data_IF_903039056819
#
_entry.id   IF_903039056819
#
_cell.length_a   1.000
_cell.length_b   1.000
_cell.length_c   1.000
_cell.angle_alpha   90.00
_cell.angle_beta   90.00
_cell.angle_gamma   90.00
#
_symmetry.space_group_name_H-M   'P 1'
#
loop_
_entity.id
_entity.type
_entity.pdbx_description
1 polymer ?
#
# COMPACT_ATOMS: atom_id res chain seq x y z
N UNK A 1 -4.89 -15.34 8.45
CA UNK A 1 -4.63 -14.14 9.47
C UNK A 1 -4.34 -12.82 8.43
N UNK A 2 -3.31 -12.69 7.82
CA UNK A 2 -2.79 -11.84 6.33
C UNK A 2 -4.17 -11.20 6.18
N UNK A 3 -5.09 -11.45 5.41
CA UNK A 3 -6.47 -11.50 4.84
C UNK A 3 -6.90 -10.89 5.89
N UNK A 4 -7.08 -11.14 6.82
CA UNK A 4 -7.48 -10.27 8.18
C UNK A 4 -6.81 -9.03 8.06
N UNK A 5 -5.82 -8.65 8.73
CA UNK A 5 -5.24 -7.57 8.85
C UNK A 5 -5.29 -6.54 7.82
N UNK A 6 -5.36 -7.29 6.24
CA UNK A 6 -5.49 -6.62 5.49
C UNK A 6 -6.92 -5.39 5.65
N UNK A 7 -8.15 -6.79 5.03
CA UNK A 7 -9.24 -6.62 4.85
C UNK A 7 -10.01 -6.04 6.21
N UNK A 8 -10.32 -6.20 7.73
CA UNK A 8 -9.94 -5.45 8.80
C UNK A 8 -10.85 -4.04 8.81
N UNK A 9 -9.47 -3.49 8.67
CA UNK A 9 -9.78 -1.77 8.50
C UNK A 9 -10.60 -1.43 7.07
N UNK A 10 -10.46 -1.99 5.93
CA UNK A 10 -11.49 -2.05 4.63
C UNK A 10 -13.11 -2.22 4.72
N UNK A 11 -13.14 -3.36 5.40
CA UNK A 11 -14.57 -3.41 5.82
C UNK A 11 -14.92 -2.47 6.56
N UNK A 12 -14.14 -1.92 7.95
CA UNK A 12 -14.46 -1.33 8.89
C UNK A 12 -14.75 0.08 8.16
N UNK A 13 -13.77 0.36 7.08
CA UNK A 13 -14.28 2.17 6.41
C UNK A 13 -15.71 1.65 5.56
N UNK A 14 -15.87 0.86 5.22
CA UNK A 14 -16.90 0.37 4.77
C UNK A 14 -18.37 0.50 5.41
N UNK A 15 -18.39 0.22 6.46
CA UNK A 15 -19.46 0.40 7.00
C UNK A 15 -19.82 1.64 7.61
N UNK A 16 -18.39 2.20 8.39
CA UNK A 16 -18.89 3.84 8.32
C UNK A 16 -19.11 4.40 7.77
N UNK A 17 -19.08 4.33 6.38
CA UNK A 17 -19.47 5.03 5.27
C UNK A 17 -21.22 4.33 5.23
N UNK A 18 -21.48 2.85 5.40
CA UNK A 18 -22.76 2.54 5.56
C UNK A 18 -23.89 3.35 6.85
N UNK A 19 -22.70 3.87 7.56
CA UNK A 19 -23.74 4.60 8.97
C UNK A 19 -23.12 3.97 10.22
N UNK A 20 -22.11 3.13 10.57
CA UNK A 20 -21.92 2.67 11.73
C UNK A 20 -21.10 3.51 12.34
N UNK A 21 -21.32 3.69 13.79
CA UNK A 21 -20.75 4.76 14.52
C UNK A 21 -19.13 5.19 14.54
N UNK A 22 -18.67 5.68 13.70
CA UNK A 22 -17.36 6.54 12.98
C UNK A 22 -15.95 6.29 13.63
N UNK A 23 -15.93 6.93 15.13
CA UNK A 23 -14.44 6.74 16.01
C UNK A 23 -14.86 5.48 16.77
N UNK A 24 -15.68 5.23 17.21
CA UNK A 24 -15.57 3.61 17.50
C UNK A 24 -15.67 2.06 17.19
N UNK A 25 -16.27 2.15 15.55
CA UNK A 25 -15.73 1.26 14.77
C UNK A 25 -14.19 1.95 14.06
N UNK A 26 -14.02 2.25 13.72
CA UNK A 26 -12.13 2.76 13.59
C UNK A 26 -11.30 2.06 14.58
N UNK A 27 -11.98 2.47 15.59
CA UNK A 27 -11.09 2.46 17.13
C UNK A 27 -10.68 0.90 17.42
N UNK A 28 -11.94 0.19 17.18
CA UNK A 28 -12.20 -1.53 17.36
C UNK A 28 -11.45 -1.54 16.00
N UNK A 29 -11.74 -1.27 14.72
CA UNK A 29 -11.15 -2.07 13.62
C UNK A 29 -9.52 -2.03 13.94
N UNK A 30 -8.66 -0.86 14.06
CA UNK A 30 -7.47 -0.33 14.26
C UNK A 30 -6.70 -1.36 15.51
N UNK A 31 -7.59 -1.63 16.78
CA UNK A 31 -6.78 -2.40 17.43
C UNK A 31 -7.10 -3.76 17.34
N UNK A 32 -8.27 -4.26 16.45
CA UNK A 32 -8.08 -5.83 15.99
C UNK A 32 -7.08 -5.83 15.28
N UNK A 33 -7.14 -4.99 14.32
CA UNK A 33 -5.45 -4.66 13.13
C UNK A 33 -4.32 -5.12 13.83
N UNK A 34 -4.19 -4.39 14.79
CA UNK A 34 -3.13 -4.01 15.65
C UNK A 34 -2.92 -5.59 16.29
N UNK A 35 -3.58 -5.90 17.08
CA UNK A 35 -3.53 -7.73 17.53
C UNK A 35 -3.44 -8.77 16.74
N UNK A 36 -4.10 -8.51 15.31
CA UNK A 36 -3.64 -9.52 14.47
C UNK A 36 -2.17 -9.24 14.21
N UNK A 37 -2.10 -8.59 13.73
CA UNK A 37 -0.38 -7.94 13.49
C UNK A 37 0.60 -8.63 14.59
N UNK A 38 0.35 -8.32 15.55
CA UNK A 38 1.26 -8.94 16.94
C UNK A 38 0.87 -10.02 17.37
N UNK A 39 -0.09 -11.05 16.80
CA UNK A 39 -0.10 -12.47 16.53
C UNK A 39 0.23 -12.75 15.28
N UNK A 40 0.70 -12.45 14.69
CA UNK A 40 1.11 -12.99 13.16
C UNK A 40 2.85 -12.87 13.39
N UNK A 41 3.37 -11.76 14.19
CA UNK A 41 4.71 -11.56 14.58
C UNK A 41 4.94 -13.09 16.02
N UNK A 42 3.82 -12.75 16.92
CA UNK A 42 4.27 -14.71 17.51
C UNK A 42 4.21 -15.65 16.86
N UNK A 43 3.51 -15.80 15.64
CA UNK A 43 3.60 -16.93 14.95
C UNK A 43 4.64 -17.06 13.72
N UNK A 44 5.80 -16.21 13.90
CA UNK A 44 6.62 -15.83 12.89
C UNK A 44 8.06 -16.72 13.16
N UNK A 45 8.29 -17.95 12.00
CA UNK A 45 9.10 -18.84 12.45
C UNK A 45 10.76 -18.00 12.05
N UNK A 46 11.50 -17.31 12.18
CA UNK A 46 12.69 -17.23 12.40
C UNK A 46 13.75 -17.68 11.49
N UNK A 47 13.61 -18.59 11.62
CA UNK A 47 14.68 -19.39 10.85
C UNK A 47 14.27 -19.66 9.37
N UNK A 48 13.15 -19.75 8.65
CA UNK A 48 12.63 -19.51 7.57
C UNK A 48 12.43 -18.22 6.79
N UNK A 49 13.31 -17.69 5.55
CA UNK A 49 13.69 -16.89 4.88
C UNK A 49 12.94 -16.77 3.64
N UNK A 50 12.11 -17.64 3.62
CA UNK A 50 10.91 -17.24 2.69
C UNK A 50 9.47 -16.67 3.03
N UNK A 51 8.85 -16.16 2.16
CA UNK A 51 7.52 -15.65 3.00
C UNK A 51 6.36 -16.56 3.54
N UNK A 52 5.57 -16.35 4.48
CA UNK A 52 4.85 -17.17 5.41
C UNK A 52 3.38 -16.58 5.36
N UNK A 53 2.88 -17.77 6.06
CA UNK A 53 1.64 -17.03 5.93
C UNK A 53 0.73 -16.86 4.28
N UNK A 54 1.46 -17.11 3.70
CA UNK A 54 0.80 -17.48 2.00
C UNK A 54 -0.37 -17.55 1.53
N UNK A 55 -1.25 -16.90 1.23
CA UNK A 55 -2.82 -17.20 0.42
C UNK A 55 -2.74 -16.91 -1.11
N UNK A 56 -2.94 -17.47 -1.98
CA UNK A 56 -2.93 -17.40 -3.11
C UNK A 56 -4.66 -17.79 -3.65
N UNK A 57 -4.82 -16.59 -4.42
CA UNK A 57 -5.86 -17.10 -5.17
C UNK A 57 -6.06 -16.82 -6.75
N UNK A 58 -6.20 -17.42 -7.70
CA UNK A 58 -5.85 -17.03 -9.09
C UNK A 58 -7.55 -16.25 -9.48
N UNK A 59 -6.91 -14.86 -9.94
CA UNK A 59 -8.09 -13.96 -10.62
C UNK A 59 -7.97 -13.82 -12.03
N UNK A 60 -7.02 -14.27 -12.74
CA UNK A 60 -7.18 -14.51 -13.97
C UNK A 60 -6.36 -15.34 -14.73
N UNK A 61 -6.12 -16.32 -15.33
CA UNK A 61 -5.16 -17.51 -15.36
C UNK A 61 -4.50 -16.77 -17.08
N UNK A 62 -4.92 -16.49 -17.56
CA UNK A 62 -4.36 -15.69 -19.12
C UNK A 62 -3.50 -14.52 -18.91
N UNK A 63 -3.98 -13.59 -17.81
CA UNK A 63 -2.68 -12.82 -17.20
C UNK A 63 -1.80 -13.24 -16.24
N UNK A 64 -1.99 -14.67 -15.85
CA UNK A 64 -1.14 -15.12 -14.77
C UNK A 64 -1.17 -14.54 -13.56
N UNK A 65 -3.01 -13.64 -13.09
CA UNK A 65 -2.85 -12.64 -12.13
C UNK A 65 -3.48 -13.58 -10.80
N UNK A 66 -2.65 -13.14 -9.97
CA UNK A 66 -3.14 -13.93 -8.35
C UNK A 66 -3.19 -13.21 -7.28
N UNK A 67 -4.07 -13.18 -6.85
CA UNK A 67 -4.27 -12.37 -5.42
C UNK A 67 -3.69 -13.10 -4.79
N UNK A 68 -2.21 -13.06 -4.69
CA UNK A 68 -1.60 -13.42 -3.86
C UNK A 68 -0.76 -12.27 -2.32
N UNK A 69 -1.09 -13.44 -0.96
CA UNK A 69 -0.87 -12.32 -0.06
C UNK A 69 0.15 -13.36 0.94
N UNK A 70 1.25 -12.63 1.61
CA UNK A 70 2.10 -13.47 2.51
C UNK A 70 2.90 -12.42 3.00
N UNK A 71 3.62 -13.07 3.94
CA UNK A 71 4.67 -11.72 4.97
C UNK A 71 6.22 -12.91 5.22
N UNK A 72 7.40 -12.02 4.81
CA UNK A 72 8.56 -11.92 5.19
C UNK A 72 8.76 -10.89 6.02
N UNK A 73 9.91 -11.25 6.52
CA UNK A 73 10.44 -9.90 7.62
C UNK A 73 10.46 -8.50 7.91
N UNK A 74 10.70 -8.40 6.70
CA UNK A 74 10.16 -7.09 6.18
C UNK A 74 9.17 -6.33 6.49
N UNK A 75 8.18 -7.48 5.28
CA UNK A 75 6.68 -6.95 5.45
C UNK A 75 6.11 -6.92 6.75
N UNK A 76 6.21 -7.89 7.51
CA UNK A 76 5.65 -7.88 8.99
C UNK A 76 6.13 -6.50 9.69
N UNK A 77 7.21 -6.12 10.02
CA UNK A 77 7.96 -5.08 10.17
C UNK A 77 7.10 -4.04 9.74
N UNK A 78 6.78 -3.58 8.39
CA UNK A 78 6.27 -2.52 7.86
C UNK A 78 4.60 -2.64 8.27
N UNK A 79 4.21 -3.98 8.58
CA UNK A 79 2.67 -4.26 8.21
C UNK A 79 1.94 -3.87 10.04
N UNK A 80 3.45 -4.25 10.83
CA UNK A 80 3.25 -3.76 12.52
C UNK A 80 3.52 -2.37 12.70
N UNK A 81 4.27 -1.66 11.92
CA UNK A 81 4.41 -0.22 12.03
C UNK A 81 3.07 0.71 11.75
N UNK A 82 2.05 0.08 10.24
CA UNK A 82 1.41 0.75 10.06
C UNK A 82 0.23 0.49 10.92
N UNK A 83 0.08 -0.78 11.15
CA UNK A 83 -1.00 -1.30 12.57
C UNK A 83 -0.86 -0.02 13.89
N UNK A 84 0.30 0.37 13.89
CA UNK A 84 0.89 1.03 15.25
C UNK A 84 0.38 2.41 15.07
N UNK A 85 0.24 2.66 13.65
CA UNK A 85 0.28 4.30 13.62
C UNK A 85 -1.46 4.27 13.39
N UNK A 86 -1.82 3.46 12.73
CA UNK A 86 -3.08 3.58 12.40
C UNK A 86 -3.64 3.43 13.59
N UNK A 87 -3.88 2.88 14.82
CA UNK A 87 -4.06 3.38 16.34
C UNK A 87 -3.93 4.34 16.96
N UNK A 88 -2.55 5.03 16.50
CA UNK A 88 -2.53 6.30 17.27
C UNK A 88 -3.18 7.01 16.39
N UNK A 89 -3.38 7.65 14.49
CA UNK A 89 -3.98 8.44 14.23
C UNK A 89 -5.20 8.18 15.01
N UNK A 90 -6.48 7.44 14.96
CA UNK A 90 -7.56 7.16 15.60
C UNK A 90 -7.67 7.44 16.68
N UNK A 91 -6.51 7.26 17.79
CA UNK A 91 -6.55 7.08 19.18
C UNK A 91 -6.40 9.00 19.54
N UNK A 92 -5.92 9.46 18.37
CA UNK A 92 -5.55 11.38 19.20
C UNK A 92 -6.17 11.66 17.62
N UNK A 93 -7.00 11.43 17.07
CA UNK A 93 -7.41 12.45 15.99
C UNK A 93 -8.43 13.79 16.43
N UNK A 94 -8.42 13.76 17.93
CA UNK A 94 -9.14 14.60 18.19
C UNK A 94 -10.67 14.62 17.92
N UNK A 95 -11.38 16.22 17.90
CA UNK A 95 -13.13 16.02 17.24
C UNK A 95 -12.78 16.31 16.02
N UNK A 96 -13.56 16.17 15.25
CA UNK A 96 -13.73 15.81 13.80
C UNK A 96 -15.19 16.85 13.90
N UNK A 97 -14.99 17.83 13.25
CA UNK A 97 -16.49 18.62 13.13
C UNK A 97 -17.36 18.72 12.09
N UNK A 98 -16.79 17.73 11.10
CA UNK A 98 -17.06 17.80 9.98
C UNK A 98 -17.07 16.78 8.82
N UNK A 99 -18.22 16.20 8.53
CA UNK A 99 -18.02 14.97 7.82
C UNK A 99 -17.06 13.62 8.35
N UNK A 100 -17.43 13.16 9.95
CA UNK A 100 -16.33 12.60 10.65
C UNK A 100 -16.51 10.94 9.99
N UNK A 101 -17.70 10.23 9.34
CA UNK A 101 -17.57 9.25 8.85
C UNK A 101 -16.75 9.08 7.54
N UNK A 102 -16.52 10.23 6.82
CA UNK A 102 -15.83 9.87 5.79
C UNK A 102 -14.22 10.16 6.39
N UNK A 103 -14.13 10.88 7.24
CA UNK A 103 -12.65 11.00 7.89
C UNK A 103 -12.04 9.90 8.03
N UNK A 104 -12.56 9.15 8.96
CA UNK A 104 -12.44 7.55 9.68
C UNK A 104 -12.02 7.06 8.52
N UNK A 105 -13.62 6.84 7.92
CA UNK A 105 -13.15 5.85 6.34
C UNK A 105 -11.94 6.02 5.66
N UNK A 106 -11.38 6.93 5.39
CA UNK A 106 -10.32 7.63 4.92
C UNK A 106 -9.11 6.82 5.33
N UNK A 107 -8.96 7.74 6.67
CA UNK A 107 -8.26 6.89 7.47
C UNK A 107 -8.14 5.49 7.19
N UNK A 108 -9.05 4.57 7.68
CA UNK A 108 -8.72 3.16 7.30
C UNK A 108 -8.16 2.94 5.83
N UNK A 109 -9.13 3.18 4.88
CA UNK A 109 -8.13 2.97 3.73
C UNK A 109 -7.49 3.03 3.13
N UNK A 110 -6.23 4.13 4.05
CA UNK A 110 -5.49 4.37 4.29
C UNK A 110 -4.45 3.00 4.96
N UNK A 111 -5.17 2.79 6.01
CA UNK A 111 -4.56 1.66 6.70
C UNK A 111 -4.92 0.54 5.74
N UNK A 112 -6.12 0.12 5.63
CA UNK A 112 -5.56 -1.42 4.96
C UNK A 112 -5.07 -1.01 3.27
N UNK A 113 -4.92 0.00 2.61
CA UNK A 113 -4.16 0.12 1.34
C UNK A 113 -2.69 -0.03 2.18
N UNK A 114 -1.86 0.88 3.02
CA UNK A 114 -0.69 0.78 3.61
C UNK A 114 -0.15 -1.27 3.52
N UNK A 115 -0.68 -1.50 4.72
CA UNK A 115 -0.75 -2.77 5.49
C UNK A 115 -1.24 -3.75 3.94
N UNK A 116 -2.30 -3.76 2.70
CA UNK A 116 -2.34 -4.36 1.72
C UNK A 116 -0.94 -4.75 0.95
N UNK A 117 -0.43 -3.24 0.48
CA UNK A 117 0.53 -2.91 0.00
C UNK A 117 2.03 -4.27 0.41
N UNK A 118 2.12 -3.92 1.58
CA UNK A 118 3.53 -4.67 2.01
C UNK A 118 3.12 -6.02 2.63
N UNK A 119 2.11 -6.53 2.68
CA UNK A 119 1.62 -8.01 2.61
C UNK A 119 1.53 -8.43 0.95
N UNK A 120 1.38 -7.95 -0.06
CA UNK A 120 1.34 -8.42 -1.05
C UNK A 120 2.17 -8.79 -2.23
N UNK A 121 2.17 -9.98 -2.31
CA UNK A 121 3.57 -10.91 -3.34
C UNK A 121 3.31 -10.56 -4.35
N UNK A 122 2.17 -10.14 -5.18
CA UNK A 122 1.40 -9.70 -6.55
C UNK A 122 2.13 -8.49 -6.42
N UNK A 123 2.91 -7.81 -7.45
CA UNK A 123 3.28 -6.53 -7.96
C UNK A 123 1.85 -5.87 -8.66
N UNK A 124 0.83 -6.61 -9.00
CA UNK A 124 -0.48 -5.72 -9.64
C UNK A 124 -1.14 -5.25 -8.32
N UNK A 125 -1.18 -6.50 -7.69
CA UNK A 125 -1.80 -5.71 -6.25
C UNK A 125 -1.05 -4.88 -5.57
N UNK A 126 -0.13 -4.95 -5.18
CA UNK A 126 0.83 -4.19 -4.92
C UNK A 126 0.83 -2.43 -5.05
N UNK A 127 0.69 -2.76 -6.14
CA UNK A 127 0.47 -1.21 -6.76
C UNK A 127 -1.18 -0.86 -6.66
N UNK A 128 -2.19 -1.69 -6.43
CA UNK A 128 -3.12 -1.12 -6.46
C UNK A 128 -3.45 -1.17 -5.16
N UNK A 129 -3.37 -1.40 -3.77
CA UNK A 129 -2.90 -1.07 -2.76
C UNK A 129 -2.50 0.49 -2.54
N UNK A 130 -1.29 -0.11 -2.94
CA UNK A 130 -0.39 1.88 -2.98
C UNK A 130 -1.61 2.72 -3.18
N UNK A 131 -2.08 2.59 -4.39
CA UNK A 131 -3.65 3.76 -5.16
C UNK A 131 -4.57 3.67 -3.93
N UNK A 132 -5.18 2.75 -3.30
CA UNK A 132 -6.09 2.81 -2.73
C UNK A 132 -5.37 3.34 -1.06
N UNK A 133 -4.38 3.58 -0.83
CA UNK A 133 -4.29 4.60 0.17
C UNK A 133 -3.46 6.28 -0.24
N UNK A 134 -3.80 6.34 -1.98
CA UNK A 134 -3.09 7.36 -2.24
C UNK A 134 -4.84 8.42 -2.29
N UNK A 135 -5.58 8.15 -2.56
CA UNK A 135 -6.95 8.59 -2.82
C UNK A 135 -7.67 9.01 -1.83
N UNK A 136 -7.44 8.47 -0.23
CA UNK A 136 -8.16 9.31 0.80
C UNK A 136 -6.85 9.79 1.29
N UNK A 137 -5.82 9.60 1.21
CA UNK A 137 -4.41 10.81 1.56
C UNK A 137 -5.04 12.16 0.81
N UNK A 138 -5.36 11.97 -0.31
CA UNK A 138 -6.01 13.81 -0.88
C UNK A 138 -7.26 13.79 -0.01
N UNK A 139 -8.02 13.52 0.32
CA UNK A 139 -9.42 13.99 1.04
C UNK A 139 -8.92 14.13 2.23
N UNK A 140 -8.14 13.62 2.93
CA UNK A 140 -8.04 13.95 4.20
C UNK A 140 -7.15 15.50 4.51
N UNK A 141 -6.07 15.65 3.39
CA UNK A 141 -5.37 17.04 3.35
C UNK A 141 -5.53 18.11 2.58
N UNK A 142 -6.66 17.69 1.44
CA UNK A 142 -7.91 19.04 1.62
C UNK A 142 -9.36 19.31 2.14
N UNK A 143 -9.48 18.38 2.69
CA UNK A 143 -10.70 18.61 3.50
C UNK A 143 -10.71 19.04 5.02
N UNK A 144 -9.85 18.73 5.78
CA UNK A 144 -9.57 18.41 6.70
C UNK A 144 -7.71 18.82 7.49
N UNK A 145 -7.26 19.30 6.62
CA UNK A 145 -6.17 20.04 6.56
C UNK A 145 -5.77 21.20 6.70
N UNK A 146 -4.61 22.23 7.19
CA UNK A 146 -4.57 23.19 7.79
C UNK A 146 -3.86 24.55 6.66
N UNK A 147 -4.13 25.47 7.26
CA UNK A 147 -3.06 26.41 6.43
C UNK A 147 -3.70 26.24 4.41
N UNK A 148 -3.14 26.22 3.94
CA UNK A 148 -2.78 26.62 2.14
C UNK A 148 -3.24 25.52 1.55
N UNK A 149 -4.35 24.11 2.48
CA UNK A 149 -5.08 22.70 2.32
C UNK A 149 -5.52 22.54 0.57
N UNK A 150 -5.65 23.28 -0.03
CA UNK A 150 -6.47 22.75 -0.92
C UNK A 150 -5.44 22.67 -1.81
N UNK A 151 -4.37 24.03 -2.33
CA UNK A 151 -3.06 23.88 -2.77
C UNK A 151 -2.23 22.78 -2.59
N UNK A 152 -2.34 23.12 -1.39
CA UNK A 152 -1.37 21.49 -1.12
C UNK A 152 -2.05 20.32 -1.13
N UNK A 153 -2.66 19.37 -1.19
CA UNK A 153 -3.57 18.69 -1.57
C UNK A 153 -3.52 18.57 -3.20
N UNK A 154 -4.07 19.52 -3.92
CA UNK A 154 -3.30 19.57 -5.48
C UNK A 154 -1.88 19.12 -5.43
N UNK A 155 -1.18 19.79 -4.99
CA UNK A 155 0.20 19.19 -5.44
C UNK A 155 0.94 18.27 -4.72
N UNK A 156 0.52 17.62 -3.97
CA UNK A 156 0.43 16.47 -3.68
C UNK A 156 -0.31 15.60 -4.59
N UNK A 157 -1.18 15.65 -5.44
CA UNK A 157 -1.71 14.60 -5.88
C UNK A 157 -1.04 14.44 -7.03
N UNK A 158 -1.08 15.85 -7.79
CA UNK A 158 -0.43 15.81 -9.04
C UNK A 158 0.79 14.83 -8.84
N UNK A 159 1.98 15.36 -7.67
CA UNK A 159 3.64 14.68 -7.75
C UNK A 159 3.28 13.21 -7.73
N UNK A 160 2.09 12.54 -6.72
CA UNK A 160 2.35 11.27 -6.66
C UNK A 160 1.45 10.72 -7.81
N UNK A 161 0.82 11.18 -8.36
CA UNK A 161 -0.27 10.43 -9.72
C UNK A 161 0.76 10.46 -10.71
N UNK A 162 2.06 11.55 -10.94
CA UNK A 162 3.03 11.23 -11.77
C UNK A 162 3.35 10.03 -11.10
N UNK A 163 4.34 10.52 -10.32
CA UNK A 163 5.10 8.93 -9.92
C UNK A 163 4.57 7.88 -10.09
N UNK A 164 3.35 7.71 -9.90
CA UNK A 164 2.56 6.48 -9.57
C UNK A 164 2.55 5.77 -10.95
N UNK A 165 1.66 6.99 -11.95
CA UNK A 165 1.78 6.44 -13.74
C UNK A 165 3.19 5.60 -14.29
N UNK A 166 4.32 6.16 -13.63
CA UNK A 166 5.56 6.19 -13.74
C UNK A 166 5.82 4.60 -13.42
N UNK A 167 5.54 4.68 -12.34
CA UNK A 167 5.71 3.08 -11.36
C UNK A 167 5.19 1.92 -12.23
N UNK A 168 3.55 2.21 -12.47
CA UNK A 168 3.05 1.50 -13.31
C UNK A 168 3.57 0.61 -14.90
N UNK A 169 4.30 2.12 -15.09
CA UNK A 169 4.63 1.66 -16.64
C UNK A 169 5.97 0.86 -16.34
N UNK A 170 6.76 1.43 -15.30
CA UNK A 170 7.86 0.30 -15.32
C UNK A 170 7.40 -1.00 -14.77
N UNK A 171 6.34 -1.31 -14.39
CA UNK A 171 5.74 -2.63 -13.50
C UNK A 171 5.12 -3.39 -15.03
N UNK A 172 4.34 -2.39 -15.97
CA UNK A 172 3.92 -3.10 -16.90
C UNK A 172 5.54 -3.57 -18.10
N UNK A 173 6.09 -2.66 -18.02
CA UNK A 173 7.48 -2.67 -18.68
C UNK A 173 8.31 -4.23 -18.27
N UNK A 174 8.47 -4.20 -16.89
CA UNK A 174 8.85 -5.92 -16.57
C UNK A 174 8.17 -6.53 -16.77
N UNK A 175 6.84 -6.95 -16.75
CA UNK A 175 6.19 -7.99 -17.16
C UNK A 175 6.28 -8.77 -18.57
N UNK A 176 6.46 -7.12 -19.30
CA UNK A 176 6.53 -7.54 -20.69
C UNK A 176 7.83 -7.87 -21.00
N UNK A 177 8.93 -7.65 -19.88
CA UNK A 177 10.68 -7.86 -20.43
C UNK A 177 10.99 -9.28 -20.14
N UNK A 178 9.86 -10.01 -19.15
CA UNK A 178 10.23 -11.77 -19.43
C UNK A 178 9.08 -12.60 -20.43
N UNK A 179 9.59 -13.74 -21.16
CA UNK A 179 9.22 -14.72 -22.03
C UNK A 179 8.00 -14.84 -21.59
N UNK A 180 6.50 -15.32 -22.15
CA UNK A 180 5.55 -15.37 -21.81
C UNK A 180 5.36 -16.59 -21.12
N UNK A 181 6.45 -17.86 -20.98
CA UNK A 181 6.21 -19.23 -20.38
C UNK A 181 6.80 -18.55 -18.88
N UNK A 182 7.55 -17.23 -18.66
CA UNK A 182 7.69 -16.90 -17.42
C UNK A 182 7.00 -15.48 -17.10
N UNK A 183 6.25 -15.04 -17.70
CA UNK A 183 5.15 -14.20 -17.26
C UNK A 183 4.67 -14.00 -16.01
N UNK A 184 4.63 -13.31 -15.23
CA UNK A 184 3.92 -13.62 -13.69
C UNK A 184 4.30 -11.67 -13.18
N UNK A 185 2.78 -11.72 -12.06
CA UNK A 185 2.86 -10.57 -11.19
C UNK A 185 3.90 -10.94 -10.29
N UNK A 186 3.88 -12.39 -9.36
CA UNK A 186 4.61 -12.86 -8.21
C UNK A 186 5.82 -12.80 -8.17
N UNK A 187 6.21 -11.71 -6.89
CA UNK A 187 7.67 -11.10 -6.72
C UNK A 187 8.85 -12.54 -6.67
N UNK A 188 7.95 -13.70 -6.40
CA UNK A 188 8.84 -14.90 -6.40
C UNK A 188 8.93 -15.56 -7.59
N UNK A 189 8.26 -15.44 -8.47
CA UNK A 189 8.50 -15.88 -9.48
C UNK A 189 9.23 -15.01 -10.69
N UNK A 190 9.29 -13.71 -10.37
CA UNK A 190 9.88 -12.58 -10.91
C UNK A 190 11.66 -12.60 -10.64
N UNK A 191 11.76 -12.91 -9.39
CA UNK A 191 13.19 -13.02 -8.75
C UNK A 191 13.55 -14.05 -9.29
N UNK A 192 12.98 -15.21 -9.48
CA UNK A 192 13.62 -16.18 -10.06
C UNK A 192 13.79 -16.60 -11.57
N UNK A 193 12.62 -15.63 -12.07
CA UNK A 193 13.22 -15.42 -13.91
C UNK A 193 14.27 -14.61 -13.75
N UNK A 194 14.36 -13.34 -13.46
CA UNK A 194 16.11 -12.34 -13.40
C UNK A 194 17.32 -13.58 -13.07
N UNK A 195 16.89 -14.15 -11.80
CA UNK A 195 18.15 -14.91 -11.66
C UNK A 195 18.59 -15.79 -12.35
N UNK A 196 17.53 -16.34 -13.78
CA UNK A 196 17.90 -17.63 -14.61
C UNK A 196 17.82 -16.51 -15.98
N UNK A 197 18.14 -15.31 -16.02
CA UNK A 197 18.54 -14.54 -17.29
C UNK A 197 17.59 -14.33 -17.88
N UNK A 198 16.57 -14.56 -17.55
CA UNK A 198 14.97 -15.01 -18.45
C UNK A 198 14.56 -13.12 -18.91
N UNK A 199 15.11 -11.98 -18.43
CA UNK A 199 14.64 -10.33 -18.25
C UNK A 199 16.61 -10.12 -19.09
N UNK A 200 16.12 -9.54 -19.97
CA UNK A 200 17.69 -9.26 -21.36
C UNK A 200 17.92 -7.80 -20.23
N UNK A 201 19.45 -7.73 -20.22
CA UNK A 201 19.77 -6.90 -19.65
C UNK A 201 19.66 -4.99 -19.77
N UNK A 202 19.31 -4.86 -21.46
CA UNK A 202 18.62 -3.63 -21.19
C UNK A 202 17.32 -3.52 -21.03
N UNK A 203 16.87 -4.49 -20.72
CA UNK A 203 15.39 -4.08 -20.27
C UNK A 203 15.53 -3.98 -18.79
N UNK A 204 16.27 -4.69 -17.90
CA UNK A 204 16.64 -4.09 -16.90
C UNK A 204 16.67 -2.87 -16.64
N UNK A 205 17.64 -2.17 -17.15
CA UNK A 205 17.95 -0.54 -17.37
C UNK A 205 17.25 0.44 -16.92
N UNK A 206 16.44 -0.36 -18.29
CA UNK A 206 14.75 0.70 -18.81
C UNK A 206 13.93 0.18 -17.37
N UNK A 207 13.33 -0.65 -16.94
CA UNK A 207 12.90 -0.99 -15.87
C UNK A 207 13.51 -0.01 -14.41
N UNK A 208 14.73 -0.53 -13.94
CA UNK A 208 15.09 0.02 -13.24
C UNK A 208 14.76 1.81 -12.90
N UNK A 209 14.80 2.31 -14.15
CA UNK A 209 14.77 4.14 -14.22
C UNK A 209 13.47 3.92 -14.08
N UNK A 210 13.02 3.51 -14.27
CA UNK A 210 11.45 3.99 -14.51
C UNK A 210 10.71 3.43 -12.89
N UNK A 211 10.94 2.14 -12.71
CA UNK A 211 10.88 2.09 -10.73
C UNK A 211 11.77 3.07 -9.79
N UNK A 212 12.87 3.69 -10.31
CA UNK A 212 13.87 4.61 -9.60
C UNK A 212 12.77 6.34 -9.42
N UNK A 213 12.42 6.42 -10.44
CA UNK A 213 12.05 7.48 -10.73
C UNK A 213 10.55 7.50 -10.02
N UNK A 214 9.85 6.56 -10.38
CA UNK A 214 8.30 6.43 -9.84
C UNK A 214 8.35 6.03 -8.42
N UNK A 215 9.32 5.63 -7.76
CA UNK A 215 9.38 5.48 -6.30
C UNK A 215 9.98 6.28 -5.83
N UNK A 216 11.21 6.59 -6.38
CA UNK A 216 11.86 8.25 -5.77
C UNK A 216 10.45 9.67 -5.99
N UNK A 217 10.18 9.62 -6.54
CA UNK A 217 8.77 10.80 -6.36
C UNK A 217 7.90 10.56 -5.33
N UNK A 218 7.31 8.96 -5.13
CA UNK A 218 6.42 8.95 -4.14
C UNK A 218 7.06 8.72 -2.54
N UNK A 219 8.56 8.59 -1.90
CA UNK A 219 9.50 8.87 -1.28
C UNK A 219 9.62 9.88 -0.83
N UNK A 220 9.87 10.97 -1.71
CA UNK A 220 10.20 12.16 -2.02
C UNK A 220 11.80 12.38 -2.00
N UNK A 221 12.51 11.49 -2.63
CA UNK A 221 13.67 11.30 -3.01
C UNK A 221 14.60 12.48 -3.62
N UNK A 222 15.84 12.97 -3.15
CA UNK A 222 16.39 14.55 -4.32
C UNK A 222 16.02 13.43 -5.47
N UNK A 223 16.04 14.72 -6.62
CA UNK A 223 15.31 16.20 -6.88
C UNK A 223 13.41 16.29 -6.34
N UNK A 224 12.41 15.30 -6.46
CA UNK A 224 11.68 15.30 -6.35
C UNK A 224 10.49 15.51 -5.11
N UNK A 225 11.11 15.75 -4.51
CA UNK A 225 10.49 16.02 -2.67
C UNK A 225 10.04 17.51 -2.39
N UNK A 226 9.43 18.42 -3.37
CA UNK A 226 8.97 19.75 -2.95
C UNK A 226 7.79 19.85 -2.73
N UNK A 227 6.69 18.58 -3.05
CA UNK A 227 5.57 18.43 -2.97
C UNK A 227 5.56 18.01 -1.08
N UNK A 228 6.57 17.05 -0.10
CA UNK A 228 6.49 16.61 1.18
C UNK A 228 6.24 17.70 2.31
N UNK A 229 7.37 18.79 2.32
CA UNK A 229 7.07 19.90 3.05
C UNK A 229 5.84 20.44 3.40
N UNK A 230 5.12 20.90 2.30
CA UNK A 230 3.50 21.52 2.11
C UNK A 230 2.37 20.51 2.54
N UNK A 231 2.91 19.49 2.45
CA UNK A 231 1.94 18.43 2.26
C UNK A 231 1.92 17.71 4.28
N UNK A 232 3.07 17.96 4.76
CA UNK A 232 3.00 17.49 6.06
C UNK A 232 2.78 18.50 7.12
N UNK A 233 3.07 19.48 6.50
CA UNK A 233 2.70 20.85 7.58
C UNK A 233 1.44 21.28 7.42
N UNK A 234 0.43 21.17 6.34
CA UNK A 234 -0.59 21.26 6.06
C UNK A 234 -1.54 21.01 7.07
#
# INVERSE_FOLDING_TARGET
MVLFVIFCPIIAAILIMAGAPARKTALAASVLTFGAAVFLLMSFDQEQHNFQHITSFTISPEWRLNFTTGVDGLSLIMVLLASIVTVAAVWFAGTIERYENAFYACLLFISGGAIGAFASIDLFFFYAFHELALIPTFLLIGIWGSGNRVAAAWKITIYLAIGSFILLLGLILLYQSLPPAWRSFDIRALQAGAAQGQIAVDAQRHVYLLLLIGFGILISLFPFHTWAPEAYAS
#
